data_IF_061487426236
#
_entry.id   IF_061487426236
#
_cell.length_a   1.000
_cell.length_b   1.000
_cell.length_c   1.000
_cell.angle_alpha   90.00
_cell.angle_beta   90.00
_cell.angle_gamma   90.00
#
_symmetry.space_group_name_H-M   'P 1'
#
loop_
_entity.id
_entity.type
_entity.pdbx_description
1 polymer ?
#
# COMPACT_ATOMS: atom_id res chain seq x y z
N UNK A 1 -8.15 -18.55 -0.37
CA UNK A 1 -8.74 -17.01 0.52
C UNK A 1 -7.97 -15.85 -1.59
N UNK A 2 -9.40 -15.22 -1.33
CA UNK A 2 -8.63 -13.91 -2.12
C UNK A 2 -7.92 -12.86 -1.82
N UNK A 3 -6.79 -12.82 -1.98
CA UNK A 3 -5.85 -11.70 -1.41
C UNK A 3 -6.36 -10.34 -2.09
N UNK A 4 -5.95 -8.78 -1.40
CA UNK A 4 -5.93 -7.53 -2.24
C UNK A 4 -4.96 -7.40 -3.38
N UNK A 5 -4.22 -8.37 -3.50
CA UNK A 5 -3.26 -8.31 -4.70
C UNK A 5 -4.12 -8.99 -5.49
N UNK A 6 -4.49 -9.59 -5.74
CA UNK A 6 -5.52 -10.75 -6.59
C UNK A 6 -6.92 -10.05 -7.23
N UNK A 7 -7.04 -8.94 -6.17
CA UNK A 7 -8.61 -7.82 -6.44
C UNK A 7 -8.43 -7.17 -7.35
N UNK A 8 -6.71 -6.60 -7.38
CA UNK A 8 -6.34 -5.45 -8.44
C UNK A 8 -6.27 -5.98 -9.79
N UNK A 9 -5.48 -7.22 -10.00
CA UNK A 9 -5.24 -7.80 -10.76
C UNK A 9 -6.64 -8.08 -11.84
N UNK A 10 -7.49 -8.84 -11.48
CA UNK A 10 -8.54 -9.32 -11.88
C UNK A 10 -9.63 -7.98 -12.00
N UNK A 11 -9.86 -7.21 -11.08
CA UNK A 11 -10.79 -6.00 -11.30
C UNK A 11 -10.21 -4.78 -12.53
N UNK A 12 -8.80 -5.02 -12.47
CA UNK A 12 -8.22 -4.05 -13.16
C UNK A 12 -8.19 -2.30 -12.77
N UNK A 13 -8.99 -2.33 -11.60
CA UNK A 13 -9.12 -1.08 -10.78
C UNK A 13 -7.85 -0.41 -10.04
N UNK A 14 -8.13 0.71 -10.60
CA UNK A 14 -7.14 1.41 -9.54
C UNK A 14 -6.74 0.79 -7.80
N UNK A 15 -5.61 0.21 -7.19
CA UNK A 15 -5.35 -0.24 -5.83
C UNK A 15 -6.58 1.19 -4.98
N UNK A 16 -5.83 2.49 -4.83
CA UNK A 16 -6.85 3.48 -4.68
C UNK A 16 -8.70 3.09 -4.36
N UNK A 17 -9.01 2.62 -5.68
CA UNK A 17 -10.83 2.68 -5.64
C UNK A 17 -10.93 1.23 -4.89
N UNK A 18 -10.53 0.72 -4.83
CA UNK A 18 -10.60 -0.57 -4.17
C UNK A 18 -10.61 -0.93 -3.02
N UNK A 19 -9.55 0.28 -2.08
CA UNK A 19 -9.25 0.83 -0.76
C UNK A 19 -10.29 1.70 -0.09
N UNK A 20 -11.26 2.29 -1.28
CA UNK A 20 -12.16 3.55 -0.95
C UNK A 20 -13.11 2.72 -1.04
N UNK A 21 -13.59 1.53 -1.84
CA UNK A 21 -14.63 0.31 -1.96
C UNK A 21 -14.96 -0.12 -0.50
N UNK A 22 -13.72 -0.34 0.24
CA UNK A 22 -13.66 -0.96 1.63
C UNK A 22 -13.79 -0.30 2.97
N UNK A 23 -13.65 1.62 2.53
CA UNK A 23 -14.03 2.20 3.77
C UNK A 23 -15.53 2.86 3.90
N UNK A 24 -16.30 2.34 4.42
CA UNK A 24 -17.66 3.01 4.93
C UNK A 24 -17.22 4.26 5.56
N UNK A 25 -17.80 5.42 5.36
CA UNK A 25 -17.83 6.66 6.20
C UNK A 25 -18.09 6.47 7.28
N UNK A 26 -17.18 7.16 8.60
CA UNK A 26 -16.98 6.47 9.87
C UNK A 26 -16.27 5.05 10.47
N UNK A 27 -16.33 4.22 9.47
CA UNK A 27 -16.12 2.76 9.56
C UNK A 27 -14.75 2.35 10.34
N UNK A 28 -14.10 1.63 11.68
CA UNK A 28 -12.87 0.87 11.65
C UNK A 28 -11.59 1.34 10.09
N UNK A 29 -12.32 1.04 9.05
CA UNK A 29 -11.34 0.97 8.44
C UNK A 29 -10.28 2.03 7.95
N UNK A 30 -11.88 3.17 7.85
CA UNK A 30 -10.83 4.82 7.69
C UNK A 30 -9.84 5.57 8.76
N UNK A 31 -10.74 4.66 9.89
CA UNK A 31 -9.71 5.54 11.17
C UNK A 31 -8.37 4.75 10.95
N UNK A 32 -8.49 3.75 10.74
CA UNK A 32 -6.98 2.93 10.75
C UNK A 32 -5.97 3.14 9.62
N UNK A 33 -6.57 3.75 8.32
CA UNK A 33 -5.84 4.02 7.22
C UNK A 33 -5.70 5.74 7.75
N UNK A 34 -6.67 6.67 8.26
CA UNK A 34 -5.89 7.70 8.80
C UNK A 34 -4.72 7.95 10.01
N UNK A 35 -4.31 6.83 10.67
CA UNK A 35 -3.71 6.79 11.64
C UNK A 35 -1.95 6.16 10.70
N UNK A 36 -2.54 5.23 9.54
CA UNK A 36 -1.61 4.88 8.78
C UNK A 36 -0.79 5.94 7.62
N UNK A 37 -1.65 6.97 7.37
CA UNK A 37 -1.08 8.20 6.98
C UNK A 37 -0.93 9.21 7.80
N UNK A 38 -1.13 9.64 8.93
CA UNK A 38 -0.23 10.07 10.25
C UNK A 38 0.96 9.30 10.41
N UNK A 39 0.87 8.23 10.44
CA UNK A 39 2.45 7.81 10.35
C UNK A 39 3.54 7.40 9.01
N UNK A 40 3.10 8.35 8.08
CA UNK A 40 3.76 8.05 6.89
C UNK A 40 3.91 7.21 6.41
N UNK A 41 3.18 6.12 6.42
CA UNK A 41 3.27 4.64 5.92
C UNK A 41 3.63 4.77 4.37
N UNK A 42 2.96 5.30 3.20
CA UNK A 42 2.97 5.35 2.11
C UNK A 42 4.49 5.92 1.72
N UNK A 43 5.37 6.99 2.37
CA UNK A 43 6.57 7.09 2.49
C UNK A 43 7.34 6.30 2.85
N UNK A 44 7.24 5.45 3.62
CA UNK A 44 7.92 4.80 4.25
C UNK A 44 8.05 3.51 3.50
N UNK A 45 7.11 2.77 3.18
CA UNK A 45 7.50 1.97 1.78
C UNK A 45 8.08 2.40 0.79
N UNK A 46 7.95 3.55 0.21
CA UNK A 46 8.64 4.04 -1.47
C UNK A 46 9.97 4.00 -0.86
N UNK A 47 10.61 4.52 0.17
CA UNK A 47 11.44 4.77 0.91
C UNK A 47 12.74 3.45 1.22
N UNK A 48 11.68 2.35 1.53
CA UNK A 48 12.40 0.71 2.07
C UNK A 48 12.74 0.25 0.82
N UNK A 49 11.60 0.27 -0.64
CA UNK A 49 12.14 -0.13 -1.84
C UNK A 49 13.02 0.60 -2.25
N UNK A 50 13.30 1.71 -2.46
CA UNK A 50 14.63 2.60 -2.75
C UNK A 50 15.92 2.26 -2.58
N UNK A 51 16.01 1.99 -0.76
CA UNK A 51 16.79 1.69 0.06
C UNK A 51 17.10 0.12 -0.67
N UNK A 52 16.57 -0.78 -0.18
CA UNK A 52 16.62 -2.32 -0.65
C UNK A 52 17.49 -2.20 -2.36
N UNK A 53 16.83 -1.90 -3.46
CA UNK A 53 17.26 -1.33 -4.74
C UNK A 53 18.80 -0.54 -4.58
N UNK A 54 18.73 0.52 -3.91
CA UNK A 54 20.29 0.41 -3.86
C UNK A 54 21.33 0.02 -3.22
N UNK A 55 21.13 -0.94 -1.71
CA UNK A 55 21.89 -2.13 -1.32
C UNK A 55 22.06 -2.88 -2.17
N UNK A 56 20.86 -3.98 -3.07
CA UNK A 56 21.49 -4.65 -4.43
C UNK A 56 21.89 -4.44 -5.23
N UNK A 57 22.28 -2.79 -5.62
CA UNK A 57 23.43 -2.60 -6.49
C UNK A 57 24.62 -2.75 -6.03
N UNK A 58 24.67 -2.29 -4.92
CA UNK A 58 26.09 -1.89 -4.13
C UNK A 58 26.63 -3.07 -4.05
N UNK A 59 25.87 -4.64 -3.63
CA UNK A 59 26.41 -5.91 -3.55
C UNK A 59 26.57 -6.54 -4.82
N UNK A 60 25.91 -6.31 -5.95
CA UNK A 60 26.06 -7.06 -7.19
C UNK A 60 26.99 -6.22 -7.87
N UNK A 61 27.43 -5.32 -8.36
CA UNK A 61 28.17 -4.72 -8.66
C UNK A 61 30.00 -4.86 -8.22
#
# INVERSE_FOLDING_TARGET
MVGSGRMVLETGEHPAVLKDAVCSPAGSTIEALDTLEKGGMRSSIMKAVEAATKRCKELGA
#
